data_IF_921718001651
#
_entry.id   IF_921718001651
#
_cell.length_a   1.000
_cell.length_b   1.000
_cell.length_c   1.000
_cell.angle_alpha   90.00
_cell.angle_beta   90.00
_cell.angle_gamma   90.00
#
_symmetry.space_group_name_H-M   'P 1'
#
loop_
_entity.id
_entity.type
_entity.pdbx_description
1 polymer ?
#
# COMPACT_ATOMS: atom_id res chain seq x y z
N UNK A 1 4.68 0.27 8.74
CA UNK A 1 5.22 -0.45 7.06
C UNK A 1 5.63 -2.03 7.61
N UNK A 2 7.04 -1.81 8.25
CA UNK A 2 7.64 -3.32 8.81
C UNK A 2 6.62 -4.26 9.48
N UNK A 3 5.76 -4.05 10.15
CA UNK A 3 5.03 -4.92 11.33
C UNK A 3 3.75 -4.91 10.30
N UNK A 4 3.40 -4.27 9.19
CA UNK A 4 2.19 -4.94 7.60
C UNK A 4 2.81 -6.02 7.15
N UNK A 5 4.12 -5.64 6.59
CA UNK A 5 4.55 -6.74 6.05
C UNK A 5 4.81 -8.02 6.40
N UNK A 6 5.25 -7.94 7.94
CA UNK A 6 5.41 -8.93 8.86
C UNK A 6 3.97 -9.80 8.87
N UNK A 7 2.76 -8.76 8.96
CA UNK A 7 1.37 -9.44 9.43
C UNK A 7 0.82 -9.87 7.59
N UNK A 8 1.25 -9.39 7.00
CA UNK A 8 1.10 -10.19 5.33
C UNK A 8 2.05 -11.16 5.07
N UNK A 9 3.00 -11.57 5.29
CA UNK A 9 3.88 -12.60 5.70
C UNK A 9 3.43 -13.87 6.34
N UNK A 10 2.37 -13.81 7.69
CA UNK A 10 1.92 -14.75 8.11
C UNK A 10 0.20 -14.46 8.10
N UNK A 11 0.29 -14.22 6.51
CA UNK A 11 -1.28 -14.68 5.57
C UNK A 11 -2.17 -13.40 6.42
N UNK A 12 -1.65 -12.98 7.57
CA UNK A 12 -3.17 -12.64 8.31
C UNK A 12 -3.80 -11.19 8.17
N UNK A 13 -2.99 -10.64 6.90
CA UNK A 13 -3.42 -9.57 6.05
C UNK A 13 -2.89 -9.50 4.59
N UNK A 14 -3.53 -9.19 3.63
CA UNK A 14 -3.14 -9.29 2.19
C UNK A 14 -2.68 -7.69 1.52
N UNK A 15 -1.74 -7.45 1.02
CA UNK A 15 -1.19 -6.13 0.95
C UNK A 15 -1.39 -5.81 -0.41
N UNK A 16 -2.37 -4.85 -0.72
CA UNK A 16 -2.38 -4.81 -2.58
C UNK A 16 -1.52 -3.13 -2.74
N UNK A 17 -1.02 -2.76 -3.54
CA UNK A 17 -0.71 -1.52 -4.03
C UNK A 17 -0.80 -1.70 -6.07
N UNK A 18 -1.30 -0.49 -6.48
CA UNK A 18 -1.50 0.07 -8.06
C UNK A 18 0.19 -0.14 -8.51
N UNK A 19 0.00 -1.10 -9.85
CA UNK A 19 0.97 -1.28 -10.21
C UNK A 19 1.83 0.61 -10.99
N UNK A 20 0.98 1.35 -10.84
CA UNK A 20 1.72 2.31 -10.95
C UNK A 20 2.52 2.84 -9.81
N UNK A 21 1.77 2.67 -8.84
CA UNK A 21 2.82 2.88 -7.61
C UNK A 21 4.24 2.46 -7.65
N UNK A 22 4.47 1.44 -8.16
CA UNK A 22 5.79 0.58 -8.16
C UNK A 22 6.31 1.69 -9.46
N UNK A 23 5.96 2.33 -10.46
CA UNK A 23 6.58 3.06 -11.52
C UNK A 23 6.95 3.87 -10.97
N UNK A 24 6.22 4.72 -9.91
CA UNK A 24 6.62 5.83 -9.20
C UNK A 24 7.50 5.89 -8.37
N UNK A 25 7.41 4.63 -7.01
CA UNK A 25 8.70 4.27 -6.96
C UNK A 25 9.77 3.93 -7.42
N UNK A 26 10.00 3.29 -8.65
CA UNK A 26 11.22 3.23 -9.32
C UNK A 26 11.78 4.71 -9.56
N UNK A 27 10.88 5.89 -10.12
CA UNK A 27 11.28 6.65 -10.23
C UNK A 27 11.76 8.00 -9.47
N UNK A 28 11.69 7.64 -8.23
CA UNK A 28 11.85 8.47 -7.13
C UNK A 28 13.03 7.68 -6.51
N UNK A 29 13.49 6.57 -6.42
CA UNK A 29 14.23 5.81 -5.71
C UNK A 29 15.39 5.80 -6.92
N UNK A 30 15.37 5.47 -8.10
CA UNK A 30 16.92 5.82 -9.09
C UNK A 30 17.59 7.03 -9.01
N UNK A 31 16.41 8.05 -8.62
CA UNK A 31 17.24 9.25 -8.16
C UNK A 31 18.51 8.89 -7.00
N UNK A 32 18.33 8.24 -6.01
CA UNK A 32 18.88 7.85 -4.81
C UNK A 32 20.03 6.85 -5.10
N UNK A 33 19.46 5.62 -5.72
CA UNK A 33 19.96 4.50 -6.14
C UNK A 33 20.71 3.75 -7.38
N UNK A 34 21.46 2.80 -7.56
CA UNK A 34 21.78 2.29 -8.87
C UNK A 34 20.52 1.30 -9.15
N UNK A 35 19.70 1.62 -10.42
CA UNK A 35 19.05 1.04 -11.02
C UNK A 35 18.48 -0.63 -10.76
N UNK A 36 19.32 -1.36 -10.86
CA UNK A 36 19.57 -2.54 -10.27
C UNK A 36 19.00 -3.24 -9.11
N UNK A 37 19.79 -2.08 -8.12
CA UNK A 37 19.53 -2.65 -6.56
C UNK A 37 18.17 -1.13 -6.06
N UNK A 38 17.36 -0.65 -7.32
CA UNK A 38 16.03 -0.50 -7.07
C UNK A 38 14.72 -1.67 -7.33
N UNK A 39 15.36 -2.01 -8.68
CA UNK A 39 14.75 -3.13 -9.12
C UNK A 39 14.88 -4.14 -7.81
N UNK A 40 15.66 -4.55 -7.49
CA UNK A 40 15.85 -5.86 -6.72
C UNK A 40 15.39 -5.71 -5.41
N UNK A 41 15.08 -4.28 -5.04
CA UNK A 41 14.44 -3.92 -3.41
C UNK A 41 12.67 -3.99 -4.22
N UNK A 42 12.65 -3.53 -5.02
CA UNK A 42 10.82 -3.42 -5.41
C UNK A 42 10.38 -4.72 -6.04
N UNK A 43 11.59 -5.87 -6.25
CA UNK A 43 10.94 -7.44 -6.79
C UNK A 43 10.89 -8.15 -5.20
N UNK A 44 11.44 -7.86 -4.08
CA UNK A 44 11.57 -8.33 -2.88
C UNK A 44 10.54 -7.82 -2.39
N UNK A 45 9.46 -6.95 -2.80
CA UNK A 45 8.47 -6.71 -1.90
C UNK A 45 6.82 -7.14 -2.42
N UNK A 46 7.18 -7.56 -3.81
CA UNK A 46 6.09 -8.71 -4.39
C UNK A 46 6.06 -9.86 -3.75
N UNK A 47 7.28 -10.39 -2.69
CA UNK A 47 6.68 -11.56 -1.77
C UNK A 47 5.77 -11.34 -0.99
N UNK A 48 5.35 -9.86 -0.56
CA UNK A 48 4.02 -9.81 0.91
C UNK A 48 3.12 -8.32 -0.07
N UNK A 49 3.60 -7.84 -1.38
CA UNK A 49 2.43 -7.12 -1.40
C UNK A 49 2.02 -7.25 -3.01
N UNK A 50 0.73 -7.19 -2.95
CA UNK A 50 -0.14 -7.75 -4.45
C UNK A 50 -0.05 -6.70 -5.45
N UNK A 51 0.32 -6.30 -6.47
CA UNK A 51 0.11 -5.49 -7.85
C UNK A 51 -1.71 -5.73 -7.79
N UNK A 52 -1.78 -4.27 -8.06
CA UNK A 52 -3.14 -4.49 -8.95
C UNK A 52 -2.93 -3.59 -9.79
N UNK A 53 -4.07 -3.28 -10.77
CA UNK A 53 -4.16 -2.63 -12.20
C UNK A 53 -4.73 -1.36 -11.65
N UNK A 54 -4.85 -0.34 -12.54
CA UNK A 54 -6.06 0.68 -12.37
C UNK A 54 -7.10 0.42 -13.30
N UNK A 55 -8.13 0.77 -13.24
CA UNK A 55 -9.24 0.21 -14.11
C UNK A 55 -10.11 1.36 -15.28
N UNK A 56 -9.79 1.09 -16.21
CA UNK A 56 -10.42 2.22 -17.53
C UNK A 56 -12.07 2.73 -17.34
N UNK A 57 -12.57 1.90 -16.21
CA UNK A 57 -13.77 2.60 -15.78
C UNK A 57 -13.86 3.36 -15.01
N UNK A 58 -12.73 3.68 -14.30
CA UNK A 58 -12.70 4.73 -13.04
C UNK A 58 -11.92 6.10 -13.98
N UNK A 59 -11.49 5.74 -15.62
CA UNK A 59 -10.94 7.16 -15.56
C UNK A 59 -12.13 8.19 -16.44
N UNK A 60 -13.52 8.07 -16.51
CA UNK A 60 -14.21 9.20 -16.89
C UNK A 60 -14.56 9.84 -15.86
N UNK A 61 -14.69 8.74 -14.56
CA UNK A 61 -15.68 9.46 -13.36
C UNK A 61 -14.14 10.42 -12.78
N UNK A 62 -12.97 9.65 -12.51
CA UNK A 62 -12.07 10.72 -12.29
C UNK A 62 -11.53 12.11 -12.71
N UNK A 63 -11.74 12.12 -14.26
CA UNK A 63 -11.83 13.29 -15.33
C UNK A 63 -13.03 14.27 -15.00
N UNK A 64 -14.09 13.41 -14.31
CA UNK A 64 -15.03 14.17 -14.40
C UNK A 64 -15.76 14.50 -12.93
N UNK A 65 -14.43 14.63 -12.33
CA UNK A 65 -15.00 14.67 -10.59
C UNK A 65 -14.02 15.70 -10.27
N UNK A 66 -14.55 16.41 -9.10
CA UNK A 66 -13.87 17.53 -8.23
C UNK A 66 -12.29 16.96 -7.22
N UNK A 67 -11.85 15.91 -8.54
CA UNK A 67 -10.29 15.55 -7.63
C UNK A 67 -9.12 16.35 -8.14
N UNK A 68 -8.17 17.11 -7.20
CA UNK A 68 -7.32 17.32 -8.13
C UNK A 68 -6.54 16.93 -8.76
N UNK A 69 -5.72 15.73 -8.02
CA UNK A 69 -5.36 14.90 -8.87
C UNK A 69 -5.57 13.52 -9.44
N UNK A 70 -6.01 13.08 -10.82
CA UNK A 70 -6.38 12.25 -11.41
C UNK A 70 -5.59 10.97 -11.22
N UNK A 71 -4.23 10.48 -11.13
CA UNK A 71 -3.48 9.61 -10.59
C UNK A 71 -4.04 9.21 -8.71
N UNK A 72 -4.31 10.30 -8.51
CA UNK A 72 -4.33 9.66 -6.96
C UNK A 72 -5.99 9.31 -6.57
N UNK A 73 -7.01 9.81 -7.53
CA UNK A 73 -8.60 9.34 -7.92
C UNK A 73 -8.06 7.82 -8.58
N UNK A 74 -7.24 7.74 -9.30
CA UNK A 74 -7.39 6.09 -9.99
C UNK A 74 -6.91 5.15 -9.07
N UNK A 75 -5.59 5.62 -7.98
CA UNK A 75 -5.02 4.74 -7.22
C UNK A 75 -5.78 4.56 -6.13
N UNK A 76 -6.43 5.05 -5.43
CA UNK A 76 -7.90 5.30 -4.86
C UNK A 76 -9.01 4.31 -5.07
N UNK A 77 -9.50 4.63 -6.36
CA UNK A 77 -10.63 4.06 -6.61
C UNK A 77 -9.99 2.28 -7.08
N UNK A 78 -8.72 1.64 -7.55
CA UNK A 78 -8.59 0.23 -7.68
C UNK A 78 -9.00 -0.10 -6.37
N UNK A 79 -9.05 0.38 -5.48
CA UNK A 79 -9.39 -0.42 -4.00
C UNK A 79 -10.69 -0.95 -4.17
N UNK A 80 -11.34 -0.23 -5.35
CA UNK A 80 -13.10 -1.11 -5.41
C UNK A 80 -13.25 -2.39 -6.38
N UNK A 81 -11.67 -2.95 -6.99
CA UNK A 81 -12.17 -3.60 -8.08
C UNK A 81 -11.07 -4.77 -7.20
N UNK A 82 -10.43 -4.85 -6.02
CA UNK A 82 -9.98 -5.81 -5.21
C UNK A 82 -9.89 -5.80 -3.81
N UNK A 83 -10.29 -6.92 -3.00
CA UNK A 83 -11.36 -7.55 -1.95
C UNK A 83 -10.26 -6.62 -0.74
N UNK A 84 -10.38 -5.10 -0.92
CA UNK A 84 -9.39 -4.06 -0.28
C UNK A 84 -10.60 -4.01 1.24
N UNK A 85 -10.40 -4.10 2.28
CA UNK A 85 -11.05 -3.69 3.26
C UNK A 85 -10.78 -2.36 3.44
N UNK A 86 -9.93 -1.48 3.46
CA UNK A 86 -8.95 -0.95 3.49
C UNK A 86 -8.30 -0.13 3.05
N UNK A 87 -8.45 1.33 2.85
CA UNK A 87 -6.79 1.80 2.28
C UNK A 87 -6.04 2.70 2.76
N UNK A 88 -4.97 2.45 3.35
CA UNK A 88 -3.57 2.67 4.18
C UNK A 88 -2.71 4.01 3.38
N UNK A 89 -2.93 4.80 3.94
CA UNK A 89 -2.62 6.08 3.68
C UNK A 89 -2.08 7.39 4.71
N UNK A 90 -1.38 8.21 4.72
CA UNK A 90 -1.12 9.27 5.37
C UNK A 90 -1.22 10.52 4.88
N UNK A 91 -2.11 10.56 3.78
CA UNK A 91 -2.73 11.97 2.94
C UNK A 91 -4.35 11.68 2.69
N UNK A 92 -4.16 12.86 3.78
CA UNK A 92 -5.71 13.43 4.48
C UNK A 92 -6.60 13.43 3.23
N UNK A 93 -6.06 13.99 2.43
CA UNK A 93 -7.34 14.07 1.37
C UNK A 93 -8.03 12.89 0.32
N UNK A 94 -6.27 12.17 0.09
CA UNK A 94 -6.87 10.49 -0.05
C UNK A 94 -7.76 9.71 0.92
N UNK A 95 -7.40 10.19 2.13
CA UNK A 95 -8.83 9.55 2.97
C UNK A 95 -9.60 10.35 3.48
N UNK A 96 -10.07 11.10 2.90
CA UNK A 96 -11.44 11.83 3.51
C UNK A 96 -12.06 11.39 1.99
N UNK A 97 -11.49 11.24 0.71
CA UNK A 97 -12.28 10.90 -0.37
C UNK A 97 -12.28 9.74 -0.78
N UNK A 98 -11.47 8.98 0.04
CA UNK A 98 -11.47 7.16 -0.40
C UNK A 98 -12.92 6.71 -0.30
N UNK A 99 -13.20 5.93 -1.32
CA UNK A 99 -14.44 5.17 -1.51
C UNK A 99 -14.22 3.83 -0.19
N UNK A 100 -13.68 3.67 0.38
CA UNK A 100 -13.45 2.36 1.43
C UNK A 100 -12.89 2.86 2.49
N UNK A 101 -12.89 2.49 3.34
CA UNK A 101 -12.39 2.97 5.27
C UNK A 101 -10.40 3.40 4.88
N UNK A 102 -10.66 4.87 5.01
CA UNK A 102 -9.05 4.58 4.76
C UNK A 102 -8.39 4.97 6.59
N UNK A 103 -7.29 4.39 6.82
CA UNK A 103 -5.91 4.48 7.62
C UNK A 103 -4.90 4.88 7.45
N UNK A 104 -4.27 5.23 8.92
CA UNK A 104 -2.88 5.27 8.59
C UNK A 104 -2.14 3.70 8.54
N UNK A 105 -1.32 4.00 8.46
CA UNK A 105 -0.27 2.42 8.51
C UNK A 105 -0.49 2.31 10.56
N UNK A 106 -0.25 3.46 11.25
CA UNK A 106 -0.37 3.11 12.88
C UNK A 106 -2.06 2.94 13.13
N UNK A 107 -2.78 3.66 12.79
CA UNK A 107 -3.88 3.14 13.02
C UNK A 107 -4.50 1.93 12.80
N UNK A 108 -4.17 1.44 11.57
CA UNK A 108 -4.51 0.19 11.25
C UNK A 108 -3.92 -1.08 11.89
N UNK A 109 -2.78 -0.82 12.61
CA UNK A 109 -2.01 -1.49 13.39
C UNK A 109 -2.88 -1.48 15.12
N UNK A 110 -3.41 -0.29 15.37
CA UNK A 110 -3.78 -0.29 16.38
C UNK A 110 -5.53 -1.10 16.50
N UNK A 111 -5.75 -0.99 14.78
CA UNK A 111 -7.25 -1.72 15.17
C UNK A 111 -6.80 -3.49 14.75
N UNK A 112 -5.64 -3.67 14.44
CA UNK A 112 -5.22 -5.34 14.48
C UNK A 112 -5.28 -5.67 16.12
N UNK A 113 -4.58 -4.64 16.74
CA UNK A 113 -4.73 -5.04 18.22
C UNK A 113 -5.69 -5.07 18.83
N UNK A 114 -6.87 -4.25 19.02
CA UNK A 114 -7.61 -3.86 19.84
C UNK A 114 -9.10 -4.84 18.77
N UNK A 115 -9.54 -5.04 17.95
CA UNK A 115 -10.11 -5.62 17.09
C UNK A 115 -10.14 -7.33 17.09
N UNK A 116 -8.53 -7.72 17.15
CA UNK A 116 -8.13 -8.57 15.87
C UNK A 116 -7.24 -9.69 17.26
N UNK A 117 -7.33 -8.65 18.37
CA UNK A 117 -5.77 -9.37 19.25
C UNK A 117 -4.58 -9.72 18.80
N UNK A 118 -4.20 -8.90 17.94
CA UNK A 118 -2.88 -9.68 16.91
C UNK A 118 -1.75 -8.25 16.85
N UNK A 119 -0.74 -8.50 17.87
CA UNK A 119 0.74 -7.81 17.76
C UNK A 119 1.46 -8.10 17.08
N UNK A 120 2.78 -7.38 16.30
CA UNK A 120 3.66 -7.58 15.28
C UNK A 120 4.39 -6.71 15.77
N UNK A 121 5.88 -7.55 15.81
CA UNK A 121 7.13 -6.71 16.19
C UNK A 121 8.33 -7.71 15.60
N UNK A 122 9.37 -6.93 15.62
CA UNK A 122 10.46 -7.28 14.92
C UNK A 122 11.67 -7.68 16.06
N UNK A 123 11.85 -9.41 16.00
CA UNK A 123 12.53 -9.86 16.94
C UNK A 123 14.49 -9.76 16.30
N UNK A 124 15.03 -9.09 17.31
CA UNK A 124 16.48 -9.50 16.41
C UNK A 124 16.71 -10.68 16.69
N UNK A 125 17.70 -11.26 15.23
CA UNK A 125 17.77 -12.78 15.60
C UNK A 125 19.01 -12.68 16.79
N UNK A 126 19.09 -13.76 17.56
CA UNK A 126 20.37 -13.99 18.99
C UNK A 126 21.55 -14.06 17.46
N UNK A 127 22.28 -13.43 18.34
CA UNK A 127 23.45 -13.38 17.34
C UNK A 127 24.36 -15.06 17.42
N UNK A 128 24.64 -15.66 16.40
CA UNK A 128 25.46 -16.40 16.48
C UNK A 128 26.67 -16.47 17.29
N UNK A 129 26.75 -17.37 18.58
CA UNK A 129 27.92 -17.34 19.30
C UNK A 129 28.90 -18.12 18.60
#
# INVERSE_FOLDING_TARGET
MRKLCIAATFDDVQLWAAVQSYADAFYVLRKSAHERKVKDALLATLAFIRPCSTYAADLRPALESNWPDVEDYLVVHASKHVPAAFLITRDADMARRSPIKALTACEFLAYLESEKGLVYDEVPLPGKH
#
